data_IF_678964775682
#
_entry.id   IF_678964775682
#
_cell.length_a   1.000
_cell.length_b   1.000
_cell.length_c   1.000
_cell.angle_alpha   90.00
_cell.angle_beta   90.00
_cell.angle_gamma   90.00
#
_symmetry.space_group_name_H-M   'P 1'
#
loop_
_entity.id
_entity.type
_entity.pdbx_description
1 polymer ?
#
# COMPACT_ATOMS: atom_id res chain seq x y z
N UNK A 1 43.09 2.59 9.28
CA UNK A 1 41.73 3.36 10.02
C UNK A 1 40.93 4.28 8.47
N UNK A 2 39.58 3.91 8.64
CA UNK A 2 38.51 4.56 7.84
C UNK A 2 37.49 3.98 7.64
N UNK A 3 36.56 3.53 8.88
CA UNK A 3 35.61 2.77 8.02
C UNK A 3 34.29 3.68 8.91
N UNK A 4 33.74 4.82 8.30
CA UNK A 4 32.97 6.11 8.81
C UNK A 4 32.40 6.39 7.29
N UNK A 5 31.38 5.95 6.79
CA UNK A 5 30.83 6.23 5.56
C UNK A 5 29.39 5.74 5.13
N UNK A 6 28.96 4.90 6.34
CA UNK A 6 27.77 4.14 5.99
C UNK A 6 26.76 4.05 7.19
N UNK A 7 26.57 5.56 7.77
CA UNK A 7 25.69 5.03 8.94
C UNK A 7 24.83 6.91 9.04
N UNK A 8 25.24 7.33 7.82
CA UNK A 8 24.22 8.81 7.31
C UNK A 8 23.30 9.03 6.24
N UNK A 9 22.68 8.19 5.99
CA UNK A 9 21.08 7.94 4.92
C UNK A 9 20.32 6.96 6.03
N UNK A 10 20.48 6.76 7.28
CA UNK A 10 19.24 6.42 7.71
C UNK A 10 19.24 7.84 9.27
N UNK A 11 18.25 8.94 8.57
CA UNK A 11 18.01 9.54 9.51
C UNK A 11 17.31 11.14 8.84
N UNK A 12 16.10 10.75 8.85
CA UNK A 12 15.09 11.97 7.76
C UNK A 12 13.44 11.46 8.24
N UNK A 13 13.37 10.92 8.74
CA UNK A 13 11.50 11.29 9.30
C UNK A 13 11.67 10.31 10.76
N UNK A 14 10.74 11.04 11.81
CA UNK A 14 10.43 10.78 12.95
C UNK A 14 10.63 11.58 13.99
N UNK A 15 10.52 12.97 14.30
CA UNK A 15 9.25 13.52 15.45
C UNK A 15 8.26 14.21 15.18
N UNK A 16 6.99 13.18 15.78
CA UNK A 16 5.90 14.07 16.47
C UNK A 16 5.36 12.86 17.16
N UNK A 17 5.49 13.16 18.45
CA UNK A 17 4.03 12.53 18.57
C UNK A 17 3.88 10.75 19.23
N UNK A 18 4.65 10.22 20.21
CA UNK A 18 4.66 9.32 20.79
C UNK A 18 3.59 9.67 22.24
N UNK A 19 2.40 9.19 22.40
CA UNK A 19 2.07 8.19 23.46
C UNK A 19 0.90 7.77 24.20
N UNK A 20 -0.54 8.34 23.36
CA UNK A 20 -1.41 8.25 23.99
C UNK A 20 -2.78 7.62 23.16
N UNK A 21 -2.19 7.07 21.79
CA UNK A 21 -3.22 6.40 21.20
C UNK A 21 -3.43 5.34 20.24
N UNK A 22 -2.04 4.07 20.96
CA UNK A 22 -1.98 3.16 20.02
C UNK A 22 -3.08 2.24 19.91
N UNK A 23 -3.91 1.88 20.90
CA UNK A 23 -5.47 0.90 20.73
C UNK A 23 -6.30 1.12 19.82
N UNK A 24 -6.63 2.11 19.82
CA UNK A 24 -7.70 2.43 18.81
C UNK A 24 -7.70 2.69 17.48
N UNK A 25 -6.36 2.65 16.82
CA UNK A 25 -5.95 2.90 15.65
C UNK A 25 -5.08 1.08 15.22
N UNK A 26 -5.10 0.51 15.91
CA UNK A 26 -4.82 -1.32 15.90
C UNK A 26 -5.47 -1.87 15.11
N UNK A 27 -6.50 -2.18 15.49
CA UNK A 27 -8.19 -2.05 14.72
C UNK A 27 -8.16 -2.11 13.35
N UNK A 28 -7.59 -0.63 12.96
CA UNK A 28 -7.84 -0.52 11.04
C UNK A 28 -6.45 -1.02 10.68
N UNK A 29 -5.33 -1.21 11.48
CA UNK A 29 -4.46 -2.04 11.07
C UNK A 29 -4.22 -3.60 10.79
N UNK A 30 -5.38 -4.14 12.05
CA UNK A 30 -5.60 -5.46 11.87
C UNK A 30 -6.53 -5.80 10.61
N UNK A 31 -7.60 -5.04 10.55
CA UNK A 31 -8.41 -5.06 9.60
C UNK A 31 -7.54 -5.19 8.35
N UNK A 32 -6.67 -4.11 8.29
CA UNK A 32 -6.07 -3.71 6.96
C UNK A 32 -5.56 -5.64 6.97
N UNK A 33 -4.50 -5.89 7.56
CA UNK A 33 -3.43 -7.23 7.43
C UNK A 33 -4.83 -7.97 7.40
N UNK A 34 -5.80 -8.99 7.67
CA UNK A 34 -6.87 -9.46 7.64
C UNK A 34 -7.16 -9.64 6.21
N UNK A 35 -6.92 -8.40 5.15
CA UNK A 35 -7.41 -8.45 3.77
C UNK A 35 -5.99 -8.62 2.96
N UNK A 36 -5.32 -7.66 3.43
CA UNK A 36 -3.83 -8.10 2.79
C UNK A 36 -3.26 -9.24 2.48
N UNK A 37 -3.41 -10.16 3.65
CA UNK A 37 -2.63 -11.69 3.71
C UNK A 37 -3.90 -12.66 3.13
N UNK A 38 -4.58 -12.22 2.20
CA UNK A 38 -5.30 -12.80 0.94
C UNK A 38 -4.66 -12.36 -0.06
N UNK A 39 -4.01 -11.43 -0.32
CA UNK A 39 -3.55 -10.86 -1.46
C UNK A 39 -2.07 -11.38 -1.58
N UNK A 40 -1.04 -11.12 -0.29
CA UNK A 40 0.22 -11.12 -0.57
C UNK A 40 0.67 -12.70 -0.58
N UNK A 41 1.65 -13.50 -1.48
CA UNK A 41 1.70 -15.00 -1.33
C UNK A 41 2.26 -15.40 0.08
N UNK A 42 1.69 -16.96 0.29
CA UNK A 42 2.63 -17.31 1.47
C UNK A 42 3.89 -17.57 1.51
N UNK A 43 4.08 -16.48 2.26
CA UNK A 43 5.80 -16.86 2.74
C UNK A 43 6.54 -15.41 2.64
N UNK A 44 5.63 -14.72 2.29
CA UNK A 44 5.88 -13.06 2.59
C UNK A 44 5.62 -12.54 4.04
N UNK A 45 6.88 -11.62 4.55
CA UNK A 45 7.26 -11.21 5.22
C UNK A 45 6.63 -9.53 5.41
N UNK A 46 6.27 -9.50 6.74
CA UNK A 46 5.46 -8.22 7.12
C UNK A 46 6.53 -7.17 7.36
N UNK A 47 6.67 -6.27 6.46
CA UNK A 47 8.19 -5.10 6.96
C UNK A 47 7.65 -3.88 7.64
N UNK A 48 6.60 -3.23 7.33
CA UNK A 48 5.95 -2.17 8.28
C UNK A 48 4.14 -1.95 8.52
N UNK A 49 4.31 -1.90 9.66
CA UNK A 49 2.57 -1.15 9.71
C UNK A 49 2.41 0.02 10.72
N UNK A 50 1.71 0.54 10.65
CA UNK A 50 1.73 1.78 10.65
C UNK A 50 -0.19 2.63 11.01
N UNK A 51 -0.66 2.97 11.95
CA UNK A 51 -1.77 3.73 11.83
C UNK A 51 -2.01 5.05 12.09
N UNK A 52 -2.24 5.81 11.93
CA UNK A 52 -3.38 6.96 12.47
C UNK A 52 -4.84 7.60 12.62
N UNK A 53 -5.84 8.66 12.67
CA UNK A 53 -6.62 8.53 13.06
C UNK A 53 -7.34 8.67 11.65
N UNK A 54 -6.73 8.91 10.82
CA UNK A 54 -7.18 8.63 9.43
C UNK A 54 -6.61 7.39 8.34
N UNK A 55 -5.83 7.36 8.79
CA UNK A 55 -5.08 5.99 7.69
C UNK A 55 -4.43 5.11 8.67
N UNK A 56 -4.37 3.96 7.56
CA UNK A 56 -3.71 2.49 7.86
C UNK A 56 -2.96 2.66 7.24
N UNK A 57 -1.61 1.94 7.11
CA UNK A 57 -0.34 1.39 6.12
C UNK A 57 -0.04 -0.22 6.82
N UNK A 58 0.42 -0.99 5.58
CA UNK A 58 0.91 -2.36 5.55
C UNK A 58 1.89 -2.44 4.40
N UNK A 59 3.07 -3.50 5.14
CA UNK A 59 3.70 -3.44 3.70
C UNK A 59 4.35 -4.85 4.14
N UNK A 60 4.54 -5.64 2.68
CA UNK A 60 5.22 -7.01 2.67
C UNK A 60 5.81 -6.86 1.55
N UNK A 61 7.25 -8.03 1.98
CA UNK A 61 7.95 -8.21 0.89
C UNK A 61 8.16 -9.66 0.83
N UNK A 62 8.80 -10.22 -0.41
CA UNK A 62 8.42 -11.62 -0.84
C UNK A 62 9.63 -11.75 -1.95
N UNK A 63 11.01 -11.53 -1.43
CA UNK A 63 12.14 -11.80 -1.99
C UNK A 63 12.74 -10.25 -2.52
N UNK A 64 12.19 -10.22 -3.85
CA UNK A 64 12.48 -8.80 -4.63
C UNK A 64 10.84 -8.06 -4.62
N UNK A 65 10.16 -8.88 -4.61
CA UNK A 65 8.23 -8.45 -4.72
C UNK A 65 8.24 -7.49 -3.11
N UNK A 66 7.07 -6.40 -3.45
CA UNK A 66 7.00 -5.44 -2.70
C UNK A 66 5.43 -4.86 -2.54
N UNK A 67 4.64 -5.70 -1.53
CA UNK A 67 3.37 -5.31 -1.91
C UNK A 67 3.31 -3.68 -0.48
N UNK A 68 2.53 -3.18 -0.93
CA UNK A 68 1.88 -1.81 0.34
C UNK A 68 0.49 -1.39 0.07
N UNK A 69 -0.17 -1.33 1.23
CA UNK A 69 -2.07 -1.74 1.07
C UNK A 69 -2.06 0.42 1.81
N UNK A 70 -2.36 1.48 1.78
CA UNK A 70 -2.79 2.22 2.61
C UNK A 70 -4.30 2.63 2.39
N UNK A 71 -4.38 2.78 3.69
CA UNK A 71 -6.05 3.31 3.49
C UNK A 71 -6.09 4.60 4.21
N UNK A 72 -6.42 5.36 3.31
CA UNK A 72 -6.57 6.52 4.00
C UNK A 72 -8.19 7.53 3.20
N UNK A 73 -8.02 9.19 3.94
CA UNK A 73 -9.52 9.64 3.51
C UNK A 73 -8.85 10.56 2.17
N UNK A 74 -7.51 10.11 1.36
CA UNK A 74 -7.67 10.71 0.09
C UNK A 74 -8.21 9.90 -1.07
N UNK A 75 -8.81 10.83 -1.44
CA UNK A 75 -9.88 10.53 -3.17
C UNK A 75 -9.17 11.08 -4.55
N UNK A 76 -8.23 11.37 -4.19
CA UNK A 76 -7.47 12.00 -5.91
C UNK A 76 -5.85 11.66 -5.46
N UNK A 77 -5.47 10.60 -6.32
CA UNK A 77 -4.19 9.62 -6.37
C UNK A 77 -2.82 10.94 -6.89
N UNK A 78 -3.30 12.44 -7.30
CA UNK A 78 -2.47 13.47 -7.27
C UNK A 78 -1.18 12.89 -8.55
N UNK A 79 -1.64 12.10 -9.39
CA UNK A 79 -0.86 11.39 -10.13
C UNK A 79 -1.38 11.95 -11.37
N UNK A 80 -0.52 12.46 -12.48
CA UNK A 80 -0.89 13.02 -13.50
C UNK A 80 -1.18 11.83 -14.73
N UNK A 81 -0.86 11.25 -14.88
CA UNK A 81 -1.14 10.08 -15.78
C UNK A 81 -1.76 8.63 -15.16
N UNK A 82 -2.31 8.99 -13.82
CA UNK A 82 -3.84 8.51 -13.77
C UNK A 82 -4.82 8.20 -14.17
N UNK A 83 -4.94 6.98 -14.66
CA UNK A 83 -6.65 6.66 -15.52
C UNK A 83 -7.78 5.95 -14.51
N UNK A 84 -8.66 6.77 -14.56
CA UNK A 84 -10.01 6.30 -14.15
C UNK A 84 -10.23 5.34 -14.89
N UNK A 85 -10.94 4.49 -14.10
CA UNK A 85 -12.28 3.82 -14.62
C UNK A 85 -12.86 3.25 -13.47
N UNK A 86 -13.98 2.65 -13.21
CA UNK A 86 -15.10 1.67 -12.34
C UNK A 86 -14.49 0.17 -12.34
N UNK A 87 -14.44 0.02 -10.58
CA UNK A 87 -13.90 -1.01 -10.40
C UNK A 87 -15.36 -1.81 -9.70
N UNK A 88 -15.79 -2.29 -10.05
CA UNK A 88 -17.62 -3.27 -9.35
C UNK A 88 -18.58 -1.73 -8.96
N UNK A 89 -18.70 -0.80 -9.54
CA UNK A 89 -19.31 0.31 -9.53
C UNK A 89 -18.77 1.47 -8.55
N UNK A 90 -17.74 1.04 -8.41
CA UNK A 90 -16.77 2.35 -7.32
C UNK A 90 -16.02 2.78 -8.66
N UNK A 91 -15.79 3.96 -7.76
CA UNK A 91 -14.60 5.08 -8.83
C UNK A 91 -13.21 4.49 -8.40
N UNK A 92 -12.38 4.16 -9.64
CA UNK A 92 -11.04 3.78 -9.22
C UNK A 92 -9.95 4.75 -10.11
N UNK A 93 -8.70 4.05 -9.76
CA UNK A 93 -7.88 5.17 -10.70
C UNK A 93 -6.56 4.09 -10.70
N UNK A 94 -5.87 3.50 -11.69
CA UNK A 94 -5.05 2.83 -12.02
C UNK A 94 -3.89 3.88 -12.76
N UNK A 95 -2.76 3.82 -11.86
CA UNK A 95 -1.48 4.62 -12.28
C UNK A 95 0.23 3.95 -12.01
N UNK A 96 1.36 4.25 -12.85
CA UNK A 96 2.64 3.83 -12.72
C UNK A 96 3.29 5.03 -11.50
N UNK A 97 3.77 4.56 -10.37
CA UNK A 97 4.29 5.42 -9.22
C UNK A 97 6.04 5.88 -10.23
N UNK A 98 6.38 6.03 -11.20
CA UNK A 98 7.58 6.86 -11.66
C UNK A 98 8.78 5.61 -11.26
N UNK A 99 7.97 4.25 -10.95
CA UNK A 99 9.28 2.88 -10.98
C UNK A 99 9.02 2.00 -11.79
N UNK A 100 9.41 1.39 -12.89
CA UNK A 100 9.34 0.11 -13.81
C UNK A 100 9.19 -1.16 -12.86
N UNK A 101 8.25 -1.91 -13.52
CA UNK A 101 7.69 -2.86 -12.98
C UNK A 101 6.80 -2.06 -11.79
N UNK A 102 6.39 -1.75 -11.20
CA UNK A 102 5.64 -0.86 -10.11
C UNK A 102 4.15 -0.11 -11.12
N UNK A 103 2.77 -1.11 -10.22
CA UNK A 103 1.61 -0.32 -10.45
C UNK A 103 0.97 -0.02 -9.11
N UNK A 104 0.49 1.06 -9.16
CA UNK A 104 -0.48 1.29 -8.30
C UNK A 104 -1.88 1.63 -8.90
N UNK A 105 -2.90 1.20 -7.64
CA UNK A 105 -4.47 0.87 -7.77
C UNK A 105 -5.12 1.73 -6.42
N UNK A 106 -5.73 2.99 -7.09
CA UNK A 106 -6.78 3.61 -5.69
C UNK A 106 -7.98 2.89 -5.98
N UNK A 107 -8.95 2.58 -5.40
CA UNK A 107 -10.11 2.51 -5.39
C UNK A 107 -11.08 3.36 -4.09
N UNK A 108 -11.82 4.36 -4.32
CA UNK A 108 -12.54 4.68 -3.55
C UNK A 108 -14.10 4.25 -3.29
N UNK A 109 -14.13 3.30 -1.78
CA UNK A 109 -14.48 2.86 -0.88
C UNK A 109 -15.61 3.80 -0.32
N UNK A 110 -15.64 4.62 0.06
CA UNK A 110 -17.22 5.44 0.85
C UNK A 110 -17.09 7.22 0.21
N UNK A 111 -17.71 7.94 0.45
CA UNK A 111 -16.97 9.24 0.55
C UNK A 111 -15.52 10.02 1.55
N UNK A 112 -15.47 9.02 2.16
CA UNK A 112 -14.28 9.71 3.10
C UNK A 112 -12.66 8.74 3.01
N UNK A 113 -13.48 7.29 2.09
CA UNK A 113 -12.47 6.11 2.50
C UNK A 113 -11.71 6.02 1.22
N UNK A 114 -10.73 6.05 0.86
CA UNK A 114 -10.01 4.82 0.04
C UNK A 114 -8.96 3.70 0.20
N UNK A 115 -8.80 2.76 -0.63
CA UNK A 115 -7.33 1.99 -0.72
C UNK A 115 -6.38 1.67 -1.54
N UNK A 116 -5.45 2.32 -1.50
CA UNK A 116 -4.10 2.38 -2.27
C UNK A 116 -3.57 1.53 -1.80
N UNK A 117 -3.38 0.70 -3.38
CA UNK A 117 -2.29 -0.89 -3.45
C UNK A 117 -1.43 -0.12 -4.52
N UNK A 118 -0.02 -0.88 -4.08
CA UNK A 118 1.42 -0.51 -5.02
C UNK A 118 1.94 -1.90 -4.72
N UNK A 119 1.81 -2.34 -5.92
CA UNK A 119 3.03 -3.54 -6.08
C UNK A 119 4.31 -3.57 -6.98
N UNK A 120 5.41 -3.64 -6.63
CA UNK A 120 5.98 -3.80 -7.65
C UNK A 120 6.50 -5.56 -7.45
N UNK A 121 6.92 -5.77 -9.14
CA UNK A 121 7.33 -7.30 -8.77
C UNK A 121 8.30 -8.24 -8.58
N UNK A 122 9.37 -6.59 -8.28
CA UNK A 122 10.82 -6.63 -8.55
C UNK A 122 10.89 -7.18 -10.15
N UNK A 123 12.52 -6.32 -10.80
CA UNK A 123 12.61 -6.75 -11.88
C UNK A 123 12.67 -7.82 -12.39
N UNK A 124 12.47 -8.96 -12.13
CA UNK A 124 11.57 -10.25 -12.74
C UNK A 124 11.17 -10.04 -13.67
N UNK A 125 11.43 -10.05 -15.08
CA UNK A 125 10.32 -10.56 -16.36
C UNK A 125 9.45 -11.18 -16.32
N UNK A 126 8.62 -11.78 -15.16
CA UNK A 126 7.75 -12.38 -15.07
C UNK A 126 5.92 -12.30 -14.65
N UNK A 127 6.40 -10.52 -14.49
CA UNK A 127 4.86 -10.53 -14.36
C UNK A 127 4.90 -8.89 -14.65
N UNK A 128 4.40 -8.88 -15.79
CA UNK A 128 3.87 -7.39 -16.13
C UNK A 128 2.89 -6.27 -15.06
N UNK A 129 3.02 -5.85 -14.57
CA UNK A 129 2.33 -4.99 -13.31
C UNK A 129 1.65 -3.87 -14.07
N UNK A 130 0.23 -4.32 -14.40
CA UNK A 130 -0.03 -3.47 -15.45
C UNK A 130 -2.01 -3.43 -14.53
N UNK A 131 -3.29 -2.44 -15.10
CA UNK A 131 -3.96 -2.73 -14.28
C UNK A 131 -5.05 -3.61 -13.91
N UNK A 132 -4.58 -4.65 -14.87
CA UNK A 132 -5.83 -6.60 -14.80
C UNK A 132 -4.92 -6.78 -13.12
N UNK A 133 -4.15 -6.90 -13.26
CA UNK A 133 -2.79 -7.23 -12.31
C UNK A 133 -3.28 -7.02 -10.86
N UNK A 134 -3.65 -5.50 -10.69
CA UNK A 134 -3.73 -5.03 -9.94
C UNK A 134 -4.62 -4.68 -9.36
N UNK A 135 -6.04 -5.09 -10.30
CA UNK A 135 -7.36 -5.67 -10.07
C UNK A 135 -7.67 -6.79 -9.28
N UNK A 136 -7.07 -7.77 -10.14
CA UNK A 136 -6.96 -9.28 -9.73
C UNK A 136 -6.43 -8.97 -8.36
N UNK A 137 -5.52 -8.60 -7.90
CA UNK A 137 -5.36 -8.26 -6.25
C UNK A 137 -6.54 -7.72 -5.35
N UNK A 138 -6.61 -6.66 -5.69
CA UNK A 138 -8.01 -6.37 -4.68
C UNK A 138 -9.39 -7.43 -5.23
N UNK A 139 -9.49 -7.76 -6.39
CA UNK A 139 -10.54 -9.06 -6.07
C UNK A 139 -10.63 -10.10 -4.86
N UNK A 140 -9.18 -10.47 -4.64
CA UNK A 140 -8.90 -11.14 -3.26
C UNK A 140 -9.35 -10.88 -2.18
N UNK A 141 -9.48 -9.41 -2.44
CA UNK A 141 -9.75 -8.58 -0.30
C UNK A 141 -11.51 -8.28 -0.81
N UNK A 142 -11.75 -8.51 0.58
CA UNK A 142 -13.15 -7.78 1.02
C UNK A 142 -13.27 -6.50 1.40
N UNK A 143 -13.19 -5.84 0.65
CA UNK A 143 -13.61 -4.08 0.23
C UNK A 143 -14.67 -3.68 1.16
N UNK A 144 -15.30 -4.44 1.18
CA UNK A 144 -16.61 -3.93 2.07
C UNK A 144 -16.06 -3.78 3.11
N UNK A 145 -15.54 -4.63 3.85
CA UNK A 145 -15.48 -4.97 5.45
C UNK A 145 -13.89 -3.93 5.88
N UNK A 146 -13.65 -2.68 4.76
CA UNK A 146 -13.00 -1.83 5.17
C UNK A 146 -13.15 -0.68 5.24
#
# INVERSE_FOLDING_TARGET
MKKTALILQILMVLILASASFAYANEDQTDALIKQVVKVVPKGAELIAREANDSSAFVAYTQGVKNYQFTLSGDMNPQIKDAKEFKYKGKKAFYFQPGMEDTGGLMIILSAEKSIVIIYSSGFSNDEEVNQKTMTQMADQMDLGSL
#
